data_IF_848644919588
#
_entry.id   IF_848644919588
#
_cell.length_a   1.000
_cell.length_b   1.000
_cell.length_c   1.000
_cell.angle_alpha   90.00
_cell.angle_beta   90.00
_cell.angle_gamma   90.00
#
_symmetry.space_group_name_H-M   'P 1'
#
loop_
_entity.id
_entity.type
_entity.pdbx_description
1 polymer ?
#
# COMPACT_ATOMS: atom_id res chain seq x y z
N UNK A 1 19.46 -8.98 -19.52
CA UNK A 1 17.99 -9.56 -19.40
C UNK A 1 17.89 -9.23 -21.29
N UNK A 2 18.02 -8.48 -21.56
CA UNK A 2 17.74 -8.19 -23.12
C UNK A 2 18.30 -8.77 -24.38
N UNK A 3 19.74 -9.19 -23.80
CA UNK A 3 20.04 -9.80 -24.27
C UNK A 3 20.15 -11.30 -24.18
N UNK A 4 19.35 -12.05 -23.66
CA UNK A 4 18.83 -13.06 -23.63
C UNK A 4 17.07 -13.23 -24.14
N UNK A 5 17.04 -12.04 -24.83
CA UNK A 5 15.29 -11.82 -25.10
C UNK A 5 14.21 -11.95 -24.39
N UNK A 6 14.19 -12.03 -23.28
CA UNK A 6 13.43 -11.26 -22.30
C UNK A 6 13.06 -9.99 -22.00
N UNK A 7 11.73 -10.11 -21.38
CA UNK A 7 10.96 -8.79 -21.19
C UNK A 7 11.58 -8.23 -19.61
N UNK A 8 11.84 -7.36 -19.80
CA UNK A 8 12.41 -6.58 -18.56
C UNK A 8 11.38 -5.45 -18.10
N UNK A 9 10.79 -6.40 -16.57
CA UNK A 9 9.88 -4.86 -16.13
C UNK A 9 10.61 -4.35 -15.08
N UNK A 10 10.87 -3.05 -14.74
CA UNK A 10 11.19 -2.33 -13.65
C UNK A 10 10.54 -1.98 -12.93
N UNK A 11 10.33 -1.94 -11.66
CA UNK A 11 9.12 -2.08 -10.31
C UNK A 11 10.57 -0.75 -9.95
N UNK A 12 9.90 0.37 -10.06
CA UNK A 12 10.71 1.53 -8.93
C UNK A 12 9.60 2.24 -8.40
N UNK A 13 10.12 1.95 -6.47
CA UNK A 13 9.41 2.55 -5.31
C UNK A 13 9.44 4.58 -5.38
N UNK A 14 8.57 5.19 -5.81
CA UNK A 14 8.78 6.68 -5.60
C UNK A 14 8.38 6.76 -4.07
N UNK A 15 9.42 7.63 -3.67
CA UNK A 15 9.07 8.25 -1.78
C UNK A 15 9.53 9.83 -2.33
N UNK A 16 9.58 10.78 -1.06
CA UNK A 16 10.03 11.66 -1.08
C UNK A 16 11.30 12.32 -1.81
N UNK A 17 12.09 11.11 -1.11
CA UNK A 17 13.61 11.73 -1.61
C UNK A 17 13.63 11.66 -3.21
N UNK A 18 12.97 10.69 -3.60
CA UNK A 18 13.47 9.99 -5.47
C UNK A 18 12.39 10.74 -5.96
N UNK A 19 11.62 11.38 -5.84
CA UNK A 19 10.18 11.46 -6.63
C UNK A 19 10.21 12.72 -7.30
N UNK A 20 11.47 13.99 -7.35
CA UNK A 20 12.37 14.70 -8.21
C UNK A 20 12.92 14.56 -8.60
N UNK A 21 13.41 13.22 -8.87
CA UNK A 21 14.18 12.85 -10.02
C UNK A 21 13.50 11.19 -11.20
N UNK A 22 12.37 11.84 -11.23
CA UNK A 22 11.31 10.80 -11.77
C UNK A 22 11.78 10.84 -13.37
N UNK A 23 12.29 12.47 -14.04
CA UNK A 23 12.73 12.50 -15.16
C UNK A 23 14.09 11.50 -15.33
N UNK A 24 15.18 11.75 -14.55
CA UNK A 24 16.00 10.95 -14.62
C UNK A 24 16.00 9.07 -14.50
N UNK A 25 14.85 9.15 -13.80
CA UNK A 25 14.75 7.99 -13.30
C UNK A 25 13.78 7.43 -14.55
N UNK A 26 13.04 7.82 -15.56
CA UNK A 26 12.31 7.30 -16.77
C UNK A 26 13.57 7.17 -17.65
N UNK A 27 13.98 8.14 -17.95
CA UNK A 27 15.54 8.32 -18.96
C UNK A 27 16.18 6.88 -18.66
N UNK A 28 16.78 6.64 -17.75
CA UNK A 28 17.50 5.59 -17.11
C UNK A 28 16.41 4.39 -17.77
N UNK A 29 15.13 4.31 -17.58
CA UNK A 29 14.35 3.05 -17.85
C UNK A 29 14.32 2.99 -19.42
N UNK A 30 14.18 3.83 -20.06
CA UNK A 30 14.73 4.21 -21.29
C UNK A 30 15.91 3.50 -22.13
N UNK A 31 17.09 3.85 -21.86
CA UNK A 31 18.51 3.76 -21.68
C UNK A 31 18.39 1.56 -21.28
N UNK A 32 17.55 1.69 -20.54
CA UNK A 32 18.00 0.00 -20.31
C UNK A 32 16.96 -0.97 -21.46
N UNK A 33 15.82 -0.40 -22.42
CA UNK A 33 15.39 -0.62 -23.22
C UNK A 33 14.19 -1.51 -22.03
N UNK A 34 13.63 -0.78 -21.25
CA UNK A 34 12.47 -1.43 -20.28
C UNK A 34 11.24 -1.81 -21.29
N UNK A 35 10.25 -2.98 -20.84
CA UNK A 35 9.82 -3.46 -21.86
C UNK A 35 8.24 -2.41 -20.94
N UNK A 36 8.09 -2.97 -19.41
CA UNK A 36 7.25 -2.17 -19.07
C UNK A 36 8.32 -1.47 -17.35
N UNK A 37 7.60 -0.53 -17.19
CA UNK A 37 7.88 0.28 -15.89
C UNK A 37 6.62 0.35 -15.00
N UNK A 38 6.70 0.53 -13.63
CA UNK A 38 6.03 0.22 -12.55
C UNK A 38 6.64 1.37 -11.71
N UNK A 39 5.89 2.69 -12.17
CA UNK A 39 6.34 3.26 -10.94
C UNK A 39 4.86 3.88 -10.13
N UNK A 40 5.78 2.87 -8.58
CA UNK A 40 4.90 2.70 -7.41
C UNK A 40 5.18 3.51 -6.70
N UNK A 41 4.45 4.06 -5.71
CA UNK A 41 4.48 5.34 -4.77
C UNK A 41 4.83 4.16 -3.35
N UNK A 42 5.30 4.41 -2.73
CA UNK A 42 5.60 3.69 -1.18
C UNK A 42 4.23 3.36 -0.36
N UNK A 43 3.95 2.42 -0.04
CA UNK A 43 2.84 1.79 0.40
C UNK A 43 2.98 2.20 1.93
N UNK A 44 2.33 3.27 2.53
CA UNK A 44 2.36 3.75 3.83
C UNK A 44 1.98 2.94 5.06
N UNK A 45 2.51 1.68 4.67
CA UNK A 45 2.25 0.69 6.25
C UNK A 45 3.67 -0.12 6.21
N UNK A 46 3.36 -1.34 7.40
CA UNK A 46 4.41 -1.91 7.93
C UNK A 46 5.65 -1.16 8.17
N UNK A 47 6.61 -0.85 7.52
CA UNK A 47 7.84 -0.74 7.68
C UNK A 47 8.18 0.90 7.33
N UNK A 48 7.59 1.09 6.18
CA UNK A 48 7.56 2.53 5.81
C UNK A 48 6.56 3.96 6.75
N UNK A 49 5.68 3.24 7.22
CA UNK A 49 4.90 4.17 8.72
C UNK A 49 5.93 4.16 9.56
N UNK A 50 7.19 3.68 9.61
CA UNK A 50 8.03 4.24 11.04
C UNK A 50 8.42 5.22 10.69
N UNK A 51 9.02 5.70 8.89
CA UNK A 51 9.84 6.57 8.98
C UNK A 51 9.01 7.52 7.68
N UNK A 52 7.55 7.59 8.10
CA UNK A 52 6.19 8.13 7.19
C UNK A 52 6.78 9.82 7.13
N UNK A 53 7.20 10.33 7.72
CA UNK A 53 7.31 11.87 7.93
C UNK A 53 8.40 12.22 7.30
N UNK A 54 9.15 11.01 6.56
CA UNK A 54 10.40 11.19 5.75
C UNK A 54 9.49 11.03 4.13
N UNK A 55 9.38 9.77 3.84
CA UNK A 55 8.72 9.02 2.56
C UNK A 55 7.82 9.74 1.82
N UNK A 56 6.81 10.44 2.72
CA UNK A 56 5.32 10.57 2.31
C UNK A 56 5.88 12.08 1.10
N UNK A 57 5.94 11.73 -0.19
CA UNK A 57 6.21 12.81 -1.16
C UNK A 57 4.85 14.41 -0.28
N UNK A 58 5.10 15.71 -0.53
CA UNK A 58 4.41 16.32 -0.43
C UNK A 58 3.70 16.61 -1.89
N UNK A 59 2.66 17.61 -2.02
CA UNK A 59 1.61 17.59 -2.91
C UNK A 59 2.03 17.97 -4.20
N UNK A 60 3.18 19.05 -4.16
CA UNK A 60 3.90 19.88 -5.21
C UNK A 60 4.80 18.83 -5.65
N UNK A 61 5.29 18.08 -5.20
CA UNK A 61 5.96 16.80 -5.79
C UNK A 61 5.19 15.68 -6.53
N UNK A 62 4.04 15.26 -5.75
CA UNK A 62 3.30 14.53 -7.07
C UNK A 62 2.95 15.37 -7.96
N UNK A 63 2.05 16.44 -7.92
CA UNK A 63 1.72 17.10 -9.11
C UNK A 63 2.90 17.44 -9.98
N UNK A 64 4.10 17.34 -9.96
CA UNK A 64 4.87 17.32 -10.80
C UNK A 64 5.31 15.78 -11.30
N UNK A 65 5.44 15.03 -10.33
CA UNK A 65 5.67 14.18 -10.73
C UNK A 65 4.73 12.86 -12.15
N UNK A 66 3.57 13.45 -11.40
CA UNK A 66 2.39 12.93 -12.33
C UNK A 66 2.62 13.44 -13.50
N UNK A 67 2.79 15.40 -13.86
CA UNK A 67 3.34 15.73 -14.90
C UNK A 67 3.75 15.13 -15.52
N UNK A 68 5.08 14.81 -14.95
CA UNK A 68 6.36 14.16 -16.03
C UNK A 68 6.11 12.64 -16.50
N UNK A 69 5.42 11.87 -15.38
CA UNK A 69 4.61 10.79 -15.94
C UNK A 69 4.02 10.22 -17.01
N UNK A 70 3.11 11.10 -17.13
CA UNK A 70 2.32 11.35 -17.93
C UNK A 70 2.86 11.94 -19.57
N UNK A 71 3.80 13.31 -19.91
CA UNK A 71 4.96 12.93 -20.82
C UNK A 71 5.19 12.04 -21.49
N UNK A 72 6.30 11.01 -20.14
CA UNK A 72 7.08 9.79 -20.83
C UNK A 72 5.48 8.74 -20.94
N UNK A 73 4.99 8.79 -20.64
CA UNK A 73 3.61 8.01 -21.05
C UNK A 73 3.31 7.77 -22.72
N UNK A 74 3.04 9.36 -23.16
CA UNK A 74 2.75 9.59 -24.12
C UNK A 74 3.72 9.84 -25.41
N UNK A 75 5.16 10.08 -24.83
CA UNK A 75 6.52 9.81 -25.34
C UNK A 75 6.86 8.73 -25.98
N UNK A 76 6.38 7.36 -24.97
CA UNK A 76 6.74 6.24 -25.36
C UNK A 76 5.52 5.01 -25.51
N UNK A 77 4.36 5.98 -25.97
CA UNK A 77 3.30 4.92 -26.53
C UNK A 77 3.85 3.74 -27.53
N UNK A 78 3.65 2.75 -27.03
CA UNK A 78 3.87 1.41 -28.29
C UNK A 78 5.35 0.54 -27.65
N UNK A 79 6.15 1.63 -27.43
CA UNK A 79 7.84 1.17 -27.49
C UNK A 79 7.78 0.65 -25.68
N UNK A 80 7.15 1.31 -24.93
CA UNK A 80 7.57 1.06 -23.52
C UNK A 80 5.84 1.24 -22.91
N UNK A 81 5.75 0.54 -21.55
CA UNK A 81 4.13 0.32 -20.49
C UNK A 81 4.62 0.78 -20.18
N UNK A 82 4.34 2.22 -19.24
CA UNK A 82 4.80 2.90 -17.58
C UNK A 82 3.23 3.24 -17.40
N UNK A 83 3.37 2.33 -15.98
CA UNK A 83 2.46 2.07 -15.02
C UNK A 83 2.54 3.47 -13.69
N UNK A 84 2.23 4.28 -13.72
CA UNK A 84 2.22 5.30 -13.03
C UNK A 84 1.10 4.80 -11.84
N UNK A 85 1.35 4.86 -10.46
CA UNK A 85 0.50 4.97 -9.51
C UNK A 85 0.52 5.87 -8.53
N UNK A 86 -0.14 6.57 -8.23
CA UNK A 86 -0.34 7.81 -6.87
C UNK A 86 -0.58 7.38 -5.98
N UNK A 87 -0.02 7.61 -5.34
CA UNK A 87 -0.79 7.45 -3.42
C UNK A 87 -1.81 8.02 -3.45
N UNK A 88 -2.27 7.11 -2.34
CA UNK A 88 -3.77 7.01 -2.56
C UNK A 88 -4.12 8.32 -0.95
N UNK A 89 -2.72 8.85 -0.48
CA UNK A 89 -3.69 9.90 0.72
C UNK A 89 -3.50 11.58 0.52
N UNK A 90 -3.60 11.47 -1.08
CA UNK A 90 -4.25 12.93 -1.48
C UNK A 90 -5.09 12.70 -2.77
N UNK A 91 -5.83 11.54 -2.89
CA UNK A 91 -7.19 11.20 -3.14
C UNK A 91 -8.50 11.35 -2.03
N UNK A 92 -9.62 11.87 -3.09
CA UNK A 92 -10.87 12.00 -2.65
C UNK A 92 -11.57 10.31 -2.33
N UNK A 93 -11.45 9.33 -3.42
CA UNK A 93 -12.09 7.89 -2.81
C UNK A 93 -10.63 6.98 -3.09
N UNK A 94 -11.10 5.78 -2.24
CA UNK A 94 -9.83 5.11 -2.47
C UNK A 94 -10.44 4.17 -3.24
N UNK A 95 -9.06 3.11 -4.08
CA UNK A 95 -9.25 2.34 -5.16
C UNK A 95 -9.55 1.06 -4.55
N UNK A 96 -10.72 0.11 -4.92
CA UNK A 96 -10.30 -1.34 -4.66
C UNK A 96 -8.95 -2.36 -4.65
N UNK A 97 -8.88 -1.62 -3.39
CA UNK A 97 -7.74 -2.79 -2.70
C UNK A 97 -7.83 -4.42 -3.16
N UNK A 98 -7.03 -4.40 -4.03
CA UNK A 98 -6.62 -5.54 -4.84
C UNK A 98 -7.84 -6.33 -5.36
N UNK A 99 -8.70 -5.19 -5.65
CA UNK A 99 -10.11 -5.68 -6.09
C UNK A 99 -11.06 -5.91 -5.19
N UNK A 100 -11.01 -6.02 -4.38
CA UNK A 100 -11.54 -6.44 -2.67
C UNK A 100 -10.88 -7.52 -2.18
N UNK A 101 -11.03 -7.74 -0.48
CA UNK A 101 -10.44 -8.98 -0.07
C UNK A 101 -10.86 -9.94 -0.27
N UNK A 102 -9.69 -10.90 -0.80
CA UNK A 102 -10.11 -12.44 -0.70
C UNK A 102 -10.60 -12.62 -2.12
N UNK A 103 -10.72 -11.62 -3.20
CA UNK A 103 -11.62 -11.90 -3.89
C UNK A 103 -10.39 -12.35 -5.67
N UNK A 104 -9.32 -11.62 -5.77
CA UNK A 104 -8.24 -11.98 -7.06
C UNK A 104 -6.93 -12.79 -6.25
N UNK A 105 -6.45 -12.47 -5.55
CA UNK A 105 -5.29 -12.39 -4.65
C UNK A 105 -5.04 -13.46 -3.35
N UNK A 106 -4.01 -14.56 -3.73
CA UNK A 106 -3.51 -15.53 -2.67
C UNK A 106 -2.42 -15.12 -2.46
N UNK A 107 -1.38 -14.79 -1.33
CA UNK A 107 0.25 -15.01 -1.01
C UNK A 107 0.48 -16.16 -0.06
N UNK A 108 0.73 -17.00 -0.57
CA UNK A 108 1.27 -18.12 0.27
C UNK A 108 2.80 -17.36 0.95
N UNK A 109 2.48 -17.14 2.70
CA UNK A 109 4.31 -17.07 2.98
C UNK A 109 5.22 -18.53 3.13
N UNK A 110 6.36 -18.09 3.13
CA UNK A 110 7.13 -19.28 3.22
C UNK A 110 7.04 -20.21 4.08
N UNK A 111 6.55 -19.55 5.48
CA UNK A 111 6.21 -21.07 6.07
C UNK A 111 4.59 -21.86 5.90
N UNK A 112 4.30 -21.34 4.87
CA UNK A 112 3.04 -21.78 4.17
C UNK A 112 1.43 -20.77 4.71
N UNK A 113 1.77 -19.70 5.71
CA UNK A 113 0.45 -19.54 5.73
C UNK A 113 -0.09 -18.78 4.48
N UNK A 114 -1.34 -18.89 4.46
CA UNK A 114 -2.46 -18.46 3.13
C UNK A 114 -2.78 -16.66 3.57
N UNK A 115 -2.34 -15.67 2.84
CA UNK A 115 -3.06 -14.37 3.12
C UNK A 115 -3.84 -14.24 2.02
N UNK A 116 -5.18 -13.27 2.18
CA UNK A 116 -6.00 -12.90 1.49
C UNK A 116 -5.19 -11.02 0.70
N UNK A 117 -4.14 -11.04 1.03
CA UNK A 117 -2.97 -9.86 0.45
C UNK A 117 -2.13 -9.96 1.23
N UNK A 118 -0.99 -9.36 1.01
CA UNK A 118 0.40 -9.30 1.09
C UNK A 118 0.53 -8.12 2.95
N UNK A 119 -0.84 -7.67 3.08
CA UNK A 119 -0.42 -7.11 4.81
C UNK A 119 -1.79 -7.36 5.43
N UNK A 120 -2.18 -8.37 4.95
CA UNK A 120 -3.80 -8.62 6.28
C UNK A 120 -2.74 -9.81 7.72
N UNK A 121 -1.78 -10.05 7.46
CA UNK A 121 -0.96 -10.63 8.71
C UNK A 121 -0.40 -9.48 9.66
N UNK A 122 -0.70 -8.09 9.05
CA UNK A 122 -0.81 -7.16 10.17
C UNK A 122 -1.98 -6.87 10.62
N UNK A 123 -3.12 -7.08 10.71
CA UNK A 123 -4.38 -7.14 11.30
C UNK A 123 -4.20 -8.60 12.31
N UNK A 124 -4.86 -7.96 13.61
CA UNK A 124 -4.81 -8.62 14.70
C UNK A 124 -5.83 -9.59 14.80
N UNK A 125 -5.72 -10.70 15.45
CA UNK A 125 -7.24 -11.62 15.63
C UNK A 125 -7.94 -12.11 15.09
N UNK A 126 -6.78 -12.29 13.59
CA UNK A 126 -7.23 -13.01 12.64
C UNK A 126 -6.59 -14.56 12.59
N UNK A 127 -6.54 -15.26 12.52
CA UNK A 127 -5.94 -16.71 12.46
C UNK A 127 -5.87 -17.17 11.02
N UNK A 128 -5.07 -17.08 10.04
CA UNK A 128 -4.69 -17.24 8.69
C UNK A 128 -4.63 -19.27 8.47
N UNK A 129 -5.19 -19.02 7.77
CA UNK A 129 -4.72 -20.93 7.12
C UNK A 129 -3.54 -21.28 6.67
N UNK A 130 -3.05 -22.22 6.93
CA UNK A 130 -1.36 -22.76 5.90
C UNK A 130 -2.18 -24.02 5.34
N UNK A 131 -0.99 -23.98 4.34
CA UNK A 131 -1.79 -24.50 3.23
C UNK A 131 -0.82 -26.08 3.28
N UNK A 132 -0.32 -25.94 4.59
CA UNK A 132 0.42 -27.84 4.84
C UNK A 132 -0.73 -28.37 5.67
N UNK A 133 -1.93 -27.70 6.38
CA UNK A 133 -3.16 -28.32 6.72
C UNK A 133 -4.26 -28.27 6.35
N UNK A 134 -4.82 -27.25 5.40
CA UNK A 134 -5.90 -26.98 4.22
C UNK A 134 -5.52 -26.85 3.01
N UNK A 135 -6.19 -27.20 2.29
CA UNK A 135 -5.77 -27.42 0.43
C UNK A 135 -6.15 -25.69 0.33
N UNK A 136 -5.56 -25.57 -0.78
CA UNK A 136 -5.47 -24.33 -1.31
C UNK A 136 -7.40 -23.79 -2.09
N UNK A 137 -7.79 -24.69 -2.37
CA UNK A 137 -9.65 -24.83 -2.44
C UNK A 137 -10.15 -24.23 -1.40
N UNK A 138 -9.89 -25.11 -0.50
CA UNK A 138 -10.73 -25.31 0.70
C UNK A 138 -10.37 -23.62 1.75
N UNK A 139 -8.78 -23.58 1.25
CA UNK A 139 -8.93 -22.10 2.56
C UNK A 139 -9.76 -20.84 1.57
N UNK A 140 -9.34 -21.02 0.41
CA UNK A 140 -9.51 -20.08 -0.71
C UNK A 140 -11.23 -19.35 -0.28
N UNK A 141 -12.03 -20.91 -0.40
CA UNK A 141 -13.86 -20.67 -0.57
C UNK A 141 -14.36 -20.31 1.59
N UNK A 142 -13.40 -21.49 2.14
CA UNK A 142 -14.09 -22.00 3.42
C UNK A 142 -13.61 -21.16 4.66
N UNK A 143 -12.53 -20.29 4.80
CA UNK A 143 -11.53 -20.24 5.44
C UNK A 143 -12.13 -18.28 6.01
N UNK A 144 -12.58 -18.92 7.66
CA UNK A 144 -12.98 -17.86 8.01
C UNK A 144 -12.14 -15.84 7.44
N UNK A 145 -10.63 -16.55 7.69
CA UNK A 145 -9.76 -15.43 7.59
C UNK A 145 -9.92 -14.49 5.58
N UNK A 146 -10.51 -15.55 4.65
CA UNK A 146 -10.67 -15.17 3.12
C UNK A 146 -12.27 -14.61 3.19
N UNK A 147 -12.76 -15.18 4.36
CA UNK A 147 -14.43 -14.58 4.36
C UNK A 147 -14.83 -13.35 4.74
N UNK A 148 -13.87 -13.13 5.94
CA UNK A 148 -13.94 -12.30 6.81
C UNK A 148 -14.21 -10.65 6.05
N UNK A 149 -13.61 -10.13 5.35
CA UNK A 149 -14.24 -9.00 4.45
C UNK A 149 -14.38 -9.17 3.16
N UNK A 150 -15.00 -10.16 2.66
CA UNK A 150 -15.83 -10.55 1.30
C UNK A 150 -17.40 -10.14 1.75
N UNK A 151 -18.05 -9.93 0.54
CA UNK A 151 -19.26 -9.13 0.18
C UNK A 151 -19.34 -7.72 0.94
N UNK A 152 -20.71 -7.61 1.46
CA UNK A 152 -20.68 -6.49 2.38
C UNK A 152 -21.55 -6.15 3.63
N UNK A 153 -21.51 -7.07 3.76
CA UNK A 153 -22.19 -7.73 5.37
C UNK A 153 -21.41 -7.17 6.75
N UNK A 154 -20.23 -7.38 6.82
CA UNK A 154 -18.98 -6.84 7.57
C UNK A 154 -18.96 -5.28 7.36
N UNK A 155 -19.78 -4.65 6.33
CA UNK A 155 -19.23 -3.06 6.76
C UNK A 155 -20.00 -2.34 8.00
N UNK A 156 -19.61 -1.08 8.17
CA UNK A 156 -20.11 -0.68 8.93
C UNK A 156 -20.57 0.75 8.42
N UNK A 157 -21.06 1.75 8.63
CA UNK A 157 -21.34 3.23 8.05
C UNK A 157 -20.36 3.78 7.77
N UNK A 158 -19.83 4.78 7.34
CA UNK A 158 -20.73 4.67 5.65
C UNK A 158 -20.53 3.75 4.73
N UNK A 159 -19.88 2.95 4.91
CA UNK A 159 -19.90 1.86 3.62
C UNK A 159 -20.74 1.18 3.66
N UNK A 160 -21.88 1.17 4.77
CA UNK A 160 -22.61 -0.31 4.43
C UNK A 160 -23.81 0.67 3.62
N UNK A 161 -24.16 1.81 3.94
CA UNK A 161 -25.14 2.37 2.77
C UNK A 161 -24.96 3.07 1.87
N UNK A 162 -23.42 3.07 1.72
CA UNK A 162 -23.00 3.90 0.90
C UNK A 162 -23.00 3.08 -0.73
N UNK A 163 -24.04 4.09 -1.85
CA UNK A 163 -23.65 3.50 -3.14
C UNK A 163 -22.60 3.13 -3.88
N UNK A 164 -21.14 3.40 -3.12
CA UNK A 164 -19.84 3.10 -4.20
C UNK A 164 -19.45 2.19 -3.84
N UNK A 165 -20.11 1.19 -2.53
CA UNK A 165 -19.45 0.13 -1.51
C UNK A 165 -18.89 -1.15 -2.37
N UNK A 166 -19.85 -1.33 -3.87
CA UNK A 166 -19.60 -2.34 -5.05
C UNK A 166 -18.42 -1.97 -6.13
N UNK A 167 -18.14 -0.54 -6.02
CA UNK A 167 -16.94 -0.31 -6.74
C UNK A 167 -15.52 -0.63 -5.62
N UNK A 168 -15.47 0.08 -4.88
CA UNK A 168 -14.33 0.23 -3.63
C UNK A 168 -14.25 -0.83 -2.37
N UNK A 169 -15.40 -1.37 -2.65
CA UNK A 169 -15.39 -2.83 -1.46
C UNK A 169 -14.86 -1.96 -0.26
N UNK A 170 -15.20 -0.58 0.20
CA UNK A 170 -14.46 0.32 1.24
C UNK A 170 -13.39 0.56 1.18
N UNK A 171 -12.28 0.14 0.28
CA UNK A 171 -11.27 0.57 0.37
C UNK A 171 -9.92 -0.38 1.25
N UNK A 172 -9.02 0.05 1.88
CA UNK A 172 -7.71 -0.94 2.28
C UNK A 172 -8.11 -1.51 3.65
N UNK A 173 -8.59 -2.60 3.59
CA UNK A 173 -8.92 -2.85 5.07
C UNK A 173 -7.58 -3.00 6.12
N UNK A 174 -6.42 -2.74 5.15
CA UNK A 174 -5.22 -2.50 6.37
C UNK A 174 -4.85 -1.57 6.75
N UNK A 175 -5.09 -0.42 5.85
CA UNK A 175 -5.02 0.72 5.87
C UNK A 175 -6.22 1.20 6.83
N UNK A 176 -7.46 0.96 6.51
CA UNK A 176 -8.22 1.37 7.57
C UNK A 176 -8.17 1.05 9.05
N UNK A 177 -7.15 -0.05 9.41
CA UNK A 177 -6.70 -0.18 10.75
C UNK A 177 -5.64 0.06 11.34
N UNK A 178 -4.61 0.16 10.48
CA UNK A 178 -3.72 1.14 10.94
C UNK A 178 -3.64 2.81 11.24
N UNK A 179 -4.78 2.89 10.80
CA UNK A 179 -5.14 4.92 10.78
C UNK A 179 -5.99 4.99 11.95
N UNK A 180 -7.15 3.91 12.35
CA UNK A 180 -8.26 3.83 12.76
C UNK A 180 -7.99 2.84 13.96
N UNK A 181 -7.68 1.78 13.76
CA UNK A 181 -7.28 1.13 14.93
C UNK A 181 -8.29 -0.26 14.62
N UNK A 182 -9.32 0.15 14.20
CA UNK A 182 -10.03 -0.80 13.04
C UNK A 182 -10.51 -1.29 11.65
N UNK A 183 -10.12 -2.42 11.26
CA UNK A 183 -10.25 -2.74 10.17
C UNK A 183 -11.47 -2.84 9.24
N UNK A 184 -12.88 -3.06 9.96
CA UNK A 184 -14.41 -2.14 9.42
C UNK A 184 -14.12 -1.32 9.40
N UNK A 185 -13.60 0.12 9.91
CA UNK A 185 -13.99 1.06 9.59
C UNK A 185 -13.52 1.57 8.02
N UNK A 186 -14.44 2.75 7.29
CA UNK A 186 -14.25 2.86 6.16
C UNK A 186 -12.94 3.49 6.06
N UNK A 187 -12.19 3.57 4.66
CA UNK A 187 -10.82 3.17 4.54
C UNK A 187 -10.80 5.55 4.65
N UNK A 188 -9.80 5.64 5.41
CA UNK A 188 -9.41 7.40 5.38
C UNK A 188 -9.58 7.92 4.23
N UNK A 189 -8.65 7.71 3.56
CA UNK A 189 -8.84 8.34 1.70
C UNK A 189 -10.03 8.73 1.46
N UNK A 190 -11.43 8.15 1.75
CA UNK A 190 -12.76 8.29 1.31
C UNK A 190 -12.84 9.46 1.92
N UNK A 191 -13.22 10.23 1.23
CA UNK A 191 -13.92 11.68 1.98
C UNK A 191 -15.65 11.40 2.95
N UNK A 192 -15.74 10.60 2.58
CA UNK A 192 -17.03 10.05 3.20
C UNK A 192 -16.88 9.35 5.11
N UNK A 193 -15.50 8.98 5.23
CA UNK A 193 -15.00 8.36 6.61
C UNK A 193 -14.97 9.53 7.42
N UNK A 194 -15.58 8.96 8.66
CA UNK A 194 -15.27 10.20 10.02
C UNK A 194 -14.03 10.47 10.24
N UNK A 195 -12.68 9.48 9.62
CA UNK A 195 -11.00 9.53 10.16
C UNK A 195 -10.62 10.78 9.07
N UNK A 196 -11.48 11.43 7.47
CA UNK A 196 -10.88 12.01 6.56
C UNK A 196 -10.25 13.20 7.02
N UNK A 197 -10.71 13.86 7.84
CA UNK A 197 -9.90 15.01 8.65
C UNK A 197 -8.96 14.98 9.29
N UNK A 198 -8.65 13.65 9.72
CA UNK A 198 -7.44 13.69 10.67
C UNK A 198 -6.08 13.23 9.98
N UNK A 199 -6.57 12.21 8.65
CA UNK A 199 -5.46 11.81 7.65
C UNK A 199 -5.16 13.45 7.03
N UNK A 200 -5.96 14.14 7.08
CA UNK A 200 -5.93 15.33 5.87
C UNK A 200 -4.91 16.43 7.07
N UNK A 201 -5.23 16.10 8.37
CA UNK A 201 -3.81 16.96 9.39
C UNK A 201 -3.00 16.42 9.11
N UNK A 202 -2.69 15.04 9.12
CA UNK A 202 -1.26 13.90 9.28
C UNK A 202 -0.28 14.82 7.98
N UNK A 203 -1.28 14.57 6.87
CA UNK A 203 -1.08 14.77 5.47
C UNK A 203 0.06 16.52 5.48
N UNK A 204 -0.73 17.21 5.80
CA UNK A 204 -0.34 18.42 6.43
C UNK A 204 0.85 18.94 6.61
N UNK A 205 0.57 17.89 8.21
CA UNK A 205 1.65 18.36 9.73
C UNK A 205 3.28 17.45 8.81
N UNK A 206 2.87 16.71 7.97
CA UNK A 206 4.06 16.10 7.42
C UNK A 206 4.64 16.94 6.14
N UNK A 207 3.72 17.38 5.50
CA UNK A 207 4.41 18.13 4.20
C UNK A 207 4.83 19.70 4.82
N UNK A 208 4.48 20.19 5.98
CA UNK A 208 5.04 21.44 6.94
C UNK A 208 6.61 20.88 7.13
N UNK A 209 6.24 19.76 7.81
CA UNK A 209 7.90 19.72 8.09
C UNK A 209 8.98 18.84 7.33
N UNK A 210 8.39 18.96 6.31
CA UNK A 210 9.20 18.56 4.85
C UNK A 210 9.82 19.65 4.41
N UNK A 211 10.21 21.15 4.91
CA UNK A 211 10.83 22.06 4.51
C UNK A 211 11.68 22.20 5.77
N UNK A 212 11.50 21.61 6.71
CA UNK A 212 12.62 21.30 7.82
C UNK A 212 13.73 20.90 7.66
N UNK A 213 15.06 21.08 7.29
CA UNK A 213 16.49 20.66 7.13
C UNK A 213 16.42 19.47 8.36
N UNK A 214 15.77 19.03 8.75
CA UNK A 214 16.78 17.93 10.14
C UNK A 214 16.43 16.94 9.33
N UNK A 215 17.61 16.22 9.13
CA UNK A 215 18.12 14.77 9.30
C UNK A 215 18.01 14.12 10.11
N UNK A 216 16.54 13.31 10.39
CA UNK A 216 16.57 12.52 11.28
C UNK A 216 16.90 11.04 10.70
N UNK A 217 17.33 10.27 11.69
CA UNK A 217 18.24 8.99 11.48
C UNK A 217 16.69 7.88 10.26
N UNK A 218 16.58 7.43 8.99
CA UNK A 218 15.90 6.92 8.75
C UNK A 218 16.02 5.23 9.41
N UNK A 219 14.83 4.53 9.97
CA UNK A 219 15.53 3.17 10.57
C UNK A 219 14.91 2.14 9.19
N UNK A 220 16.13 1.99 8.73
CA UNK A 220 15.98 0.52 8.08
C UNK A 220 15.86 -0.61 8.40
N UNK A 221 15.07 -1.50 7.29
CA UNK A 221 14.45 -2.59 7.58
C UNK A 221 15.65 -3.05 7.64
N UNK A 222 16.43 -3.89 8.95
CA UNK A 222 17.64 -5.03 9.37
C UNK A 222 16.91 -5.79 10.50
N UNK A 223 17.71 -7.19 10.69
CA UNK A 223 17.82 -8.09 11.41
C UNK A 223 17.62 -7.09 13.03
N UNK A 224 18.09 -6.46 13.57
CA UNK A 224 18.56 -6.01 14.93
C UNK A 224 17.15 -5.02 14.48
N UNK A 225 16.85 -3.77 14.25
CA UNK A 225 15.81 -3.64 14.32
C UNK A 225 14.39 -3.83 13.90
N UNK A 226 13.98 -5.22 13.52
CA UNK A 226 13.17 -6.20 12.85
C UNK A 226 12.93 -6.95 14.29
N UNK A 227 14.16 -7.15 15.04
CA UNK A 227 13.72 -8.11 16.38
C UNK A 227 13.38 -7.53 17.18
N UNK A 228 14.12 -5.63 17.18
CA UNK A 228 13.70 -4.94 18.62
C UNK A 228 12.53 -4.74 18.45
N UNK A 229 11.56 -4.75 17.18
CA UNK A 229 9.82 -4.18 16.70
C UNK A 229 8.88 -4.86 17.16
N UNK A 230 9.60 -6.23 17.09
CA UNK A 230 9.07 -7.24 17.65
C UNK A 230 8.49 -7.56 18.68
N UNK A 231 9.42 -7.58 19.50
CA UNK A 231 9.36 -7.52 21.68
C UNK A 231 8.61 -6.35 21.92
N UNK A 232 8.87 -4.87 20.90
CA UNK A 232 7.82 -3.71 21.39
C UNK A 232 6.91 -3.82 20.98
N UNK A 233 6.32 -5.00 19.73
CA UNK A 233 5.06 -5.27 19.62
C UNK A 233 4.37 -6.00 20.86
N UNK A 234 4.89 -7.31 20.81
CA UNK A 234 4.49 -8.44 22.28
C UNK A 234 4.40 -7.85 23.60
N UNK A 235 5.42 -6.57 23.76
CA UNK A 235 5.14 -6.15 24.98
C UNK A 235 4.16 -5.63 25.31
N UNK A 236 3.42 -4.56 24.09
CA UNK A 236 2.46 -3.79 24.32
C UNK A 236 1.36 -4.32 24.30
N UNK A 237 1.00 -6.28 23.64
CA UNK A 237 -0.23 -7.15 23.74
C UNK A 237 -0.61 -7.24 25.19
N UNK A 238 0.89 -7.83 25.65
CA UNK A 238 0.86 -8.24 26.67
C UNK A 238 0.24 -7.40 28.24
N UNK A 239 0.25 -5.85 27.98
CA UNK A 239 -0.51 -5.00 28.77
C UNK A 239 -1.56 -4.59 28.66
N UNK A 240 -2.11 -4.99 27.63
CA UNK A 240 -3.80 -4.62 27.34
C UNK A 240 -4.58 -6.04 27.28
N UNK A 241 -4.48 -7.22 28.39
CA UNK A 241 -4.94 -8.26 28.66
C UNK A 241 -5.06 -8.08 30.52
#
# INVERSE_FOLDING_TARGET
VKQYDYPMVLNIVLHRGNIDQIDHILDMTVELNADYVELASTQYYGWSKINIDYLLPTRAQLETAERIAHEYQEKLKGNSKIIYVVPDYFEDRPKACMNGWGSIFLTIAPDGTALPCHAAAQLPGIEFPNVKDMDVNALWHESDAFNLFRGFDWMVEPCRSCPEKEKDFGGCRCQAYMMTGDARNADPVCSKSPHHAELLERVDDIGSKATWNTEQPIVFRNMKNSKKLLKEADATTAVTE
#
